data_IF_387373223631
#
_entry.id   IF_387373223631
#
_cell.length_a   1.000
_cell.length_b   1.000
_cell.length_c   1.000
_cell.angle_alpha   90.00
_cell.angle_beta   90.00
_cell.angle_gamma   90.00
#
_symmetry.space_group_name_H-M   'P 1'
#
loop_
_entity.id
_entity.type
_entity.pdbx_description
1 polymer ?
#
# COMPACT_ATOMS: atom_id res chain seq x y z
N UNK A 1 14.62 13.31 22.54
CA UNK A 1 13.88 14.83 21.77
C UNK A 1 14.39 16.46 22.09
N UNK A 2 14.89 17.03 21.27
CA UNK A 2 15.81 18.23 21.16
C UNK A 2 14.60 18.93 21.33
N UNK A 3 14.16 20.19 21.42
CA UNK A 3 13.30 21.57 21.57
C UNK A 3 12.83 21.61 20.06
N UNK A 4 13.53 21.33 19.23
CA UNK A 4 13.38 21.43 17.48
C UNK A 4 12.75 20.53 16.86
N UNK A 5 12.96 19.09 17.41
CA UNK A 5 12.31 17.72 17.03
C UNK A 5 10.79 17.70 17.81
N UNK A 6 10.64 18.37 18.88
CA UNK A 6 9.25 18.48 19.49
C UNK A 6 8.56 19.27 18.90
N UNK A 7 8.66 20.58 18.30
CA UNK A 7 8.23 21.89 17.88
C UNK A 7 7.38 20.91 16.30
N UNK A 8 8.69 20.40 15.39
CA UNK A 8 8.12 19.87 13.99
C UNK A 8 7.37 18.70 14.71
N UNK A 9 7.09 18.35 15.44
CA UNK A 9 6.17 17.26 15.24
C UNK A 9 4.71 17.26 15.95
N UNK A 10 5.09 18.53 16.77
CA UNK A 10 3.41 19.12 17.29
C UNK A 10 2.92 19.83 15.72
N UNK A 11 3.79 20.51 14.97
CA UNK A 11 3.28 20.98 13.82
C UNK A 11 3.04 20.06 12.36
N UNK A 12 3.28 19.08 12.70
CA UNK A 12 2.94 17.64 11.75
C UNK A 12 1.82 16.98 12.49
N UNK A 13 1.65 17.08 13.46
CA UNK A 13 -0.24 16.50 14.45
C UNK A 13 -0.87 17.77 14.38
N UNK A 14 -0.71 18.79 13.61
CA UNK A 14 -1.91 20.39 13.46
C UNK A 14 -1.92 21.25 14.92
N UNK A 15 -0.74 20.82 15.43
CA UNK A 15 -0.77 22.38 16.36
C UNK A 15 0.40 23.07 16.23
N UNK A 16 -0.18 24.45 16.27
CA UNK A 16 0.94 25.43 16.19
C UNK A 16 1.99 25.95 17.28
N UNK A 17 2.98 25.37 17.21
CA UNK A 17 4.28 25.53 17.77
C UNK A 17 4.87 27.00 17.84
N UNK A 18 4.32 27.47 16.67
CA UNK A 18 5.59 28.78 16.14
C UNK A 18 6.25 28.25 15.25
N UNK A 19 7.08 29.23 15.43
CA UNK A 19 8.47 28.85 14.68
C UNK A 19 9.53 27.78 15.20
N UNK A 20 9.88 26.89 13.72
CA UNK A 20 10.62 25.74 14.15
C UNK A 20 12.16 26.25 14.68
N UNK A 21 12.16 26.98 15.27
CA UNK A 21 13.96 27.58 15.71
C UNK A 21 14.07 27.07 17.24
N UNK A 22 13.83 25.79 17.44
CA UNK A 22 14.63 24.95 18.85
C UNK A 22 14.21 26.17 20.08
N UNK A 23 13.25 26.84 20.19
CA UNK A 23 13.64 27.86 21.21
C UNK A 23 12.16 26.94 21.78
N UNK A 24 11.73 27.04 22.96
CA UNK A 24 10.62 26.80 23.89
C UNK A 24 10.19 28.00 23.98
N UNK A 25 9.36 28.73 23.66
CA UNK A 25 8.51 29.90 23.90
C UNK A 25 7.32 29.52 23.91
N UNK A 26 6.20 30.82 24.11
CA UNK A 26 4.91 30.45 24.73
C UNK A 26 3.98 29.85 23.86
N UNK A 27 3.91 29.98 22.26
CA UNK A 27 3.56 29.18 21.42
C UNK A 27 3.71 27.54 21.54
N UNK A 28 5.29 27.69 21.66
CA UNK A 28 5.45 25.84 22.20
C UNK A 28 4.81 25.31 23.23
N UNK A 29 5.01 26.23 23.94
CA UNK A 29 4.08 25.41 25.52
C UNK A 29 3.03 25.62 25.43
N UNK A 30 1.82 26.36 24.62
CA UNK A 30 0.45 26.20 24.39
C UNK A 30 -0.02 25.04 23.36
N UNK A 31 1.20 24.46 22.32
CA UNK A 31 1.03 23.80 21.66
C UNK A 31 1.24 22.25 22.11
N UNK A 32 1.93 22.23 23.31
CA UNK A 32 2.47 21.26 24.05
C UNK A 32 1.13 20.83 24.69
N UNK A 33 0.63 21.87 25.73
CA UNK A 33 -0.75 21.66 26.05
C UNK A 33 -1.78 21.09 25.76
N UNK A 34 -1.84 21.59 24.36
CA UNK A 34 -3.02 21.19 23.48
C UNK A 34 -3.10 19.72 23.01
N UNK A 35 -1.79 19.14 22.96
CA UNK A 35 -1.46 18.23 22.75
C UNK A 35 -1.48 17.06 23.61
N UNK A 36 -1.31 17.50 25.31
CA UNK A 36 -1.26 16.76 26.19
C UNK A 36 -3.25 16.77 26.46
N UNK A 37 -3.70 17.93 26.11
CA UNK A 37 -5.27 18.13 26.50
C UNK A 37 -5.81 16.76 25.70
N UNK A 38 -4.84 16.69 24.11
CA UNK A 38 -5.92 16.05 23.07
C UNK A 38 -5.61 14.33 23.22
N UNK A 39 -4.21 14.26 23.80
CA UNK A 39 -3.97 12.92 24.44
C UNK A 39 -4.32 12.45 25.68
N UNK A 40 -5.19 12.98 27.00
CA UNK A 40 -5.23 12.64 27.69
C UNK A 40 -4.08 12.47 29.13
N UNK A 41 -3.30 13.44 29.08
CA UNK A 41 -2.00 13.56 29.63
C UNK A 41 -1.97 14.49 30.40
N UNK A 42 -1.23 14.53 31.44
CA UNK A 42 -1.23 15.70 32.57
C UNK A 42 -0.94 16.54 31.71
N UNK A 43 -1.78 17.73 31.69
CA UNK A 43 -1.64 19.14 31.49
C UNK A 43 -0.68 20.25 31.65
N UNK A 44 0.60 20.16 32.23
CA UNK A 44 1.74 21.21 32.74
C UNK A 44 2.04 21.86 31.78
N UNK A 45 2.25 21.83 30.12
CA UNK A 45 3.06 22.16 29.37
C UNK A 45 4.57 21.83 29.34
N UNK A 46 4.58 21.01 29.54
CA UNK A 46 6.18 20.19 29.42
C UNK A 46 6.27 19.45 29.02
N UNK A 47 6.74 18.94 27.54
CA UNK A 47 7.13 18.33 27.15
C UNK A 47 8.15 17.47 28.06
N UNK A 48 7.67 16.69 29.14
CA UNK A 48 8.07 15.67 29.80
C UNK A 48 7.93 14.08 29.33
N UNK A 49 8.89 12.97 29.92
CA UNK A 49 8.59 11.49 29.29
C UNK A 49 7.53 11.21 29.08
N UNK A 50 6.68 11.43 29.64
CA UNK A 50 5.11 10.94 29.03
C UNK A 50 4.80 11.46 27.91
N UNK A 51 5.05 13.05 27.29
CA UNK A 51 4.27 13.37 26.82
C UNK A 51 5.42 13.94 25.43
N UNK A 52 6.58 12.88 25.74
CA UNK A 52 8.09 12.77 24.74
C UNK A 52 7.32 11.17 23.76
N UNK A 53 7.12 10.46 25.30
CA UNK A 53 6.60 9.13 24.52
C UNK A 53 5.67 9.55 23.91
N UNK A 54 4.42 10.13 24.07
CA UNK A 54 3.48 10.02 23.14
C UNK A 54 3.81 11.08 21.65
N UNK A 55 4.40 12.01 21.72
CA UNK A 55 5.07 12.38 20.64
C UNK A 55 5.72 11.31 19.34
N UNK A 56 6.35 10.84 20.70
CA UNK A 56 7.23 9.59 19.71
C UNK A 56 6.24 8.65 19.22
N UNK A 57 4.70 8.34 19.68
CA UNK A 57 4.07 7.14 19.29
C UNK A 57 2.98 8.05 18.60
N UNK A 58 2.64 9.19 18.55
CA UNK A 58 2.11 10.06 17.40
C UNK A 58 2.91 10.26 16.31
N UNK A 59 3.86 10.18 16.23
CA UNK A 59 5.43 10.49 14.91
C UNK A 59 5.10 8.65 14.45
N UNK A 60 5.26 7.82 15.06
CA UNK A 60 5.23 6.32 15.19
C UNK A 60 4.27 6.83 14.11
N UNK A 61 4.19 6.08 12.45
CA UNK A 61 3.41 6.33 11.71
C UNK A 61 1.51 5.86 12.26
N UNK A 62 1.15 6.67 12.43
CA UNK A 62 0.09 7.02 13.53
C UNK A 62 -0.78 5.33 13.38
N UNK A 63 -0.84 4.76 14.45
CA UNK A 63 -0.55 2.99 13.31
C UNK A 63 -1.29 2.61 11.97
N UNK A 64 0.07 2.69 11.25
CA UNK A 64 -0.02 2.21 9.71
C UNK A 64 -0.73 0.72 10.78
N UNK A 65 -2.21 0.62 10.66
CA UNK A 65 -2.58 -0.84 9.98
C UNK A 65 -2.08 -1.19 9.33
N UNK A 66 -0.92 -1.87 9.47
CA UNK A 66 -0.48 -2.66 8.19
C UNK A 66 -1.54 -2.71 7.63
N UNK A 67 -1.81 -2.31 6.34
CA UNK A 67 -2.82 -2.08 5.27
C UNK A 67 -2.82 -3.95 5.26
N UNK A 68 -3.18 -4.36 5.51
CA UNK A 68 -2.96 -6.38 5.91
C UNK A 68 -3.78 -6.51 4.63
N UNK A 69 -3.23 -7.05 3.34
CA UNK A 69 -4.47 -7.98 2.65
C UNK A 69 -5.22 -8.25 3.67
N UNK A 70 -6.62 -8.18 3.07
CA UNK A 70 -7.50 -9.19 4.10
C UNK A 70 -7.40 -10.58 3.10
N UNK A 71 -7.76 -11.36 4.52
CA UNK A 71 -7.49 -12.93 4.62
C UNK A 71 -7.74 -13.53 3.19
N UNK A 72 -8.68 -12.96 2.58
CA UNK A 72 -9.22 -13.56 1.21
C UNK A 72 -8.01 -13.05 -0.17
N UNK A 73 -7.06 -12.06 0.08
CA UNK A 73 -6.11 -11.55 -0.24
C UNK A 73 -5.18 -12.59 -0.33
N UNK A 74 -4.55 -12.55 0.53
CA UNK A 74 -3.90 -13.27 1.43
C UNK A 74 -3.64 -14.97 0.68
N UNK A 75 -4.95 -15.44 0.76
CA UNK A 75 -4.91 -16.67 0.78
C UNK A 75 -4.92 -16.94 -1.33
N UNK A 76 -5.61 -15.47 -1.96
CA UNK A 76 -5.17 -15.64 -3.66
C UNK A 76 -3.89 -15.63 -3.79
N UNK A 77 -3.14 -14.68 -3.19
CA UNK A 77 -1.38 -14.82 -3.48
C UNK A 77 -0.48 -16.32 -3.48
N UNK A 78 -1.28 -17.36 -2.38
CA UNK A 78 -0.73 -18.55 -2.47
C UNK A 78 -0.56 -19.30 -3.89
N UNK A 79 0.78 -19.29 -3.98
CA UNK A 79 1.36 -19.43 -5.44
C UNK A 79 1.45 -18.62 -7.12
N UNK A 80 1.34 -17.76 -5.91
CA UNK A 80 2.38 -16.33 -6.54
C UNK A 80 3.48 -16.39 -7.01
N UNK A 81 4.18 -15.70 -7.52
CA UNK A 81 6.18 -15.31 -7.16
C UNK A 81 6.28 -14.75 -6.03
N UNK A 82 7.18 -14.94 -5.29
CA UNK A 82 7.63 -13.99 -4.21
C UNK A 82 7.79 -13.36 -4.42
N UNK A 83 8.32 -12.34 -5.31
CA UNK A 83 8.72 -10.97 -5.63
C UNK A 83 7.07 -10.08 -5.79
N UNK A 84 6.38 -11.03 -6.99
CA UNK A 84 5.11 -9.83 -7.03
C UNK A 84 4.43 -9.82 -5.89
N UNK A 85 4.36 -10.89 -4.86
CA UNK A 85 3.67 -10.94 -3.18
C UNK A 85 4.25 -9.76 -2.69
N UNK A 86 5.91 -9.56 -3.10
CA UNK A 86 6.29 -8.61 -2.13
C UNK A 86 5.74 -6.92 -2.45
N UNK A 87 5.59 -6.68 -4.11
CA UNK A 87 5.36 -5.91 -4.40
C UNK A 87 3.96 -5.33 -3.94
N UNK A 88 2.98 -6.65 -4.34
CA UNK A 88 1.19 -6.45 -3.91
C UNK A 88 1.70 -6.01 -2.16
N UNK A 89 1.89 -6.57 -1.60
CA UNK A 89 1.94 -6.20 0.03
C UNK A 89 2.99 -4.18 0.54
N UNK A 90 3.45 -4.45 -0.44
CA UNK A 90 4.16 -2.67 -0.28
C UNK A 90 3.74 -1.86 -0.96
N UNK A 91 2.84 -2.12 -2.20
CA UNK A 91 1.08 -1.40 -2.96
C UNK A 91 0.00 -1.42 -1.56
N UNK A 92 -0.06 -2.55 -0.95
CA UNK A 92 -1.42 -2.26 0.24
C UNK A 92 -0.96 -1.00 1.32
N UNK A 93 0.44 -1.05 1.66
CA UNK A 93 0.98 -0.22 2.22
C UNK A 93 1.11 1.09 2.29
N UNK A 94 0.90 1.54 0.99
CA UNK A 94 1.35 2.94 -0.05
C UNK A 94 0.43 3.31 -0.63
N UNK A 95 -0.70 2.51 -0.66
CA UNK A 95 -1.74 3.11 -1.76
C UNK A 95 -3.07 4.30 -0.75
N UNK A 96 -2.62 4.78 -1.96
CA UNK A 96 -4.42 5.90 -1.06
C UNK A 96 -5.63 5.26 -1.35
N UNK A 97 -5.60 3.83 -2.19
CA UNK A 97 -6.76 3.38 -2.57
C UNK A 97 -6.70 2.15 -1.86
N UNK A 98 -7.69 1.07 -0.60
CA UNK A 98 -8.18 0.23 -0.51
C UNK A 98 -7.68 -0.91 -1.67
N UNK A 99 -7.43 -2.18 -1.55
CA UNK A 99 -8.05 -2.75 -2.52
C UNK A 99 -7.46 -4.22 -2.13
N UNK A 100 -8.27 -5.60 -3.05
CA UNK A 100 -8.07 -6.73 -2.49
C UNK A 100 -7.78 -7.60 -4.09
N UNK A 101 -6.83 -8.70 -3.48
CA UNK A 101 -6.47 -9.45 -4.54
C UNK A 101 -7.48 -10.54 -5.02
N UNK A 102 -8.23 -10.54 -5.78
CA UNK A 102 -9.15 -11.04 -6.58
C UNK A 102 -8.52 -12.35 -7.39
N UNK A 103 -8.00 -12.86 -7.63
CA UNK A 103 -7.26 -13.71 -8.58
C UNK A 103 -5.53 -14.07 -8.89
N UNK A 104 -4.50 -14.58 -8.29
CA UNK A 104 -3.33 -15.03 -8.29
C UNK A 104 -3.42 -16.07 -9.05
N UNK A 105 -2.80 -17.34 -8.95
CA UNK A 105 -2.48 -18.55 -9.72
C UNK A 105 -3.99 -19.10 -9.77
N UNK A 106 -3.89 -19.33 -11.41
CA UNK A 106 -4.83 -19.87 -12.12
C UNK A 106 -4.87 -21.73 -12.40
N UNK A 107 -5.66 -22.27 -12.76
CA UNK A 107 -5.13 -23.82 -13.29
C UNK A 107 -5.48 -23.60 -15.02
N UNK A 108 -4.57 -24.62 -15.72
CA UNK A 108 -5.31 -24.42 -17.12
C UNK A 108 -6.68 -25.03 -17.52
N UNK A 109 -7.12 -25.63 -16.84
CA UNK A 109 -9.07 -26.13 -16.93
C UNK A 109 -9.50 -24.25 -16.68
N UNK A 110 -9.40 -23.37 -15.57
CA UNK A 110 -9.58 -22.68 -15.30
C UNK A 110 -10.03 -21.30 -17.15
N UNK A 111 -8.22 -21.70 -17.02
CA UNK A 111 -7.85 -20.56 -18.31
C UNK A 111 -8.47 -21.07 -19.19
N UNK A 112 -8.64 -22.76 -19.91
CA UNK A 112 -9.33 -23.14 -21.03
C UNK A 112 -10.61 -22.42 -21.00
N UNK A 113 -11.43 -22.18 -19.88
CA UNK A 113 -12.79 -21.53 -19.78
C UNK A 113 -12.96 -20.36 -20.03
N UNK A 114 -12.25 -19.25 -19.52
CA UNK A 114 -11.80 -17.86 -19.96
C UNK A 114 -11.85 -17.87 -21.25
N UNK A 115 -10.98 -18.45 -22.04
CA UNK A 115 -10.58 -18.13 -23.58
C UNK A 115 -11.92 -18.84 -24.21
N UNK A 116 -12.54 -19.94 -23.97
CA UNK A 116 -13.96 -20.11 -24.37
C UNK A 116 -14.93 -19.57 -24.34
N UNK A 117 -15.18 -18.45 -23.28
CA UNK A 117 -15.91 -17.64 -22.84
C UNK A 117 -15.73 -16.31 -23.46
N UNK A 118 -14.36 -15.93 -24.22
CA UNK A 118 -14.15 -14.69 -24.79
C UNK A 118 -13.74 -14.01 -23.64
N UNK A 119 -13.56 -14.22 -22.17
CA UNK A 119 -13.03 -13.28 -21.43
C UNK A 119 -11.41 -13.39 -21.43
N UNK A 120 -11.09 -14.12 -22.00
CA UNK A 120 -8.77 -14.17 -22.34
C UNK A 120 -8.96 -14.41 -23.73
N UNK A 121 -8.21 -13.84 -24.62
CA UNK A 121 -7.71 -13.92 -25.47
C UNK A 121 -6.45 -15.39 -26.04
N UNK A 122 -6.02 -15.52 -24.84
CA UNK A 122 -5.09 -16.61 -25.19
C UNK A 122 -4.82 -18.00 -24.08
N UNK A 123 -4.17 -19.28 -24.33
CA UNK A 123 -4.01 -19.94 -23.24
C UNK A 123 -2.89 -19.73 -22.40
N UNK A 124 -2.04 -18.63 -23.25
CA UNK A 124 -0.40 -18.56 -22.65
C UNK A 124 -0.39 -17.63 -21.16
N UNK A 125 -0.93 -18.14 -20.04
CA UNK A 125 -1.01 -16.63 -19.30
C UNK A 125 -0.14 -16.70 -18.07
N UNK A 126 0.11 -15.19 -17.56
CA UNK A 126 0.81 -15.41 -16.47
C UNK A 126 0.24 -15.82 -14.94
N UNK A 127 -1.09 -15.95 -14.94
CA UNK A 127 -1.60 -16.49 -13.97
C UNK A 127 -1.03 -18.18 -14.24
N UNK A 128 -1.03 -18.76 -15.10
CA UNK A 128 -0.66 -20.34 -14.99
C UNK A 128 0.52 -20.18 -14.49
N UNK A 129 0.68 -20.89 -13.20
CA UNK A 129 2.05 -22.08 -12.83
C UNK A 129 2.60 -22.19 -13.75
N UNK A 130 3.92 -21.88 -13.52
CA UNK A 130 5.43 -22.04 -14.74
C UNK A 130 6.76 -21.92 -14.22
N UNK A 131 7.23 -21.90 -15.01
CA UNK A 131 8.91 -21.81 -14.66
C UNK A 131 9.41 -22.77 -13.56
N UNK A 132 10.74 -22.79 -13.66
CA UNK A 132 11.72 -23.84 -12.34
C UNK A 132 11.11 -23.88 -10.77
N UNK A 133 10.30 -22.70 -10.98
CA UNK A 133 9.83 -22.65 -9.40
C UNK A 133 7.68 -23.14 -9.27
N UNK A 134 7.56 -23.33 -10.63
CA UNK A 134 6.41 -23.71 -10.79
C UNK A 134 5.21 -22.62 -9.94
N UNK A 135 5.36 -21.65 -10.41
CA UNK A 135 4.67 -20.06 -10.08
C UNK A 135 4.13 -19.71 -10.63
N UNK A 136 2.96 -18.49 -10.20
CA UNK A 136 1.91 -17.91 -11.27
C UNK A 136 2.71 -16.73 -10.78
N UNK A 137 2.74 -15.61 -11.82
CA UNK A 137 3.33 -14.29 -12.38
C UNK A 137 2.83 -13.29 -12.44
N UNK A 138 1.37 -13.42 -12.05
CA UNK A 138 0.29 -12.32 -12.33
C UNK A 138 -0.93 -12.61 -11.28
N UNK A 139 -1.38 -11.11 -10.84
CA UNK A 139 -2.52 -11.11 -9.87
C UNK A 139 -3.28 -9.92 -10.59
N UNK A 140 -4.72 -10.09 -10.36
CA UNK A 140 -5.75 -9.07 -10.33
C UNK A 140 -6.25 -8.68 -9.07
N UNK A 141 -6.75 -7.10 -9.42
CA UNK A 141 -6.75 -6.65 -8.14
C UNK A 141 -7.99 -6.07 -8.25
N UNK A 142 -8.86 -5.79 -6.77
CA UNK A 142 -10.18 -4.73 -7.47
C UNK A 142 -10.00 -3.56 -6.40
N UNK A 143 -9.95 -2.48 -7.21
CA UNK A 143 -10.34 -1.24 -5.69
C UNK A 143 -11.47 -1.09 -4.63
N UNK A 144 -11.52 -0.62 -3.95
CA UNK A 144 -12.38 -0.48 -2.46
C UNK A 144 -12.28 0.97 -2.16
N UNK A 145 -14.07 1.44 -2.48
CA UNK A 145 -14.10 2.63 -1.73
C UNK A 145 -15.35 2.43 -0.72
N UNK A 146 -14.96 3.09 0.40
CA UNK A 146 -16.13 2.91 1.55
C UNK A 146 -16.54 1.22 2.41
N UNK A 147 -15.24 0.14 1.25
CA UNK A 147 -15.44 -0.83 1.85
C UNK A 147 -15.72 -1.94 0.94
N UNK A 148 -16.23 -0.99 -0.34
CA UNK A 148 -17.12 -1.91 -1.70
C UNK A 148 -16.51 -1.26 -2.16
N UNK A 149 -16.49 -3.10 -3.63
CA UNK A 149 -15.88 -3.14 -4.62
C UNK A 149 -15.87 -1.76 -5.46
N UNK A 150 -15.06 -1.37 -6.49
CA UNK A 150 -15.20 -0.31 -7.43
C UNK A 150 -14.48 -0.59 -8.93
N UNK A 151 -15.43 -0.47 -9.74
CA UNK A 151 -14.38 -1.02 -11.02
C UNK A 151 -14.08 0.64 -12.31
N UNK A 152 -14.39 1.62 -11.70
CA UNK A 152 -14.17 2.70 -12.16
C UNK A 152 -12.70 3.17 -12.60
N UNK A 153 -12.38 3.22 -13.66
CA UNK A 153 -10.96 3.63 -14.70
C UNK A 153 -9.73 4.34 -13.45
N UNK A 154 -10.16 5.51 -13.26
CA UNK A 154 -9.57 6.21 -12.48
C UNK A 154 -9.13 5.77 -11.33
N UNK A 155 -9.50 4.93 -10.41
CA UNK A 155 -9.21 4.31 -9.70
C UNK A 155 -8.11 3.10 -9.70
N UNK A 156 -8.07 2.72 -11.20
CA UNK A 156 -7.31 1.72 -11.14
C UNK A 156 -5.67 2.13 -12.03
N UNK A 157 -5.80 3.60 -12.46
CA UNK A 157 -5.17 4.32 -12.58
C UNK A 157 -3.65 4.60 -11.17
N UNK A 158 -4.90 4.87 -10.27
CA UNK A 158 -4.06 5.06 -8.89
C UNK A 158 -3.81 3.98 -8.13
N UNK A 159 -4.12 2.90 -7.88
CA UNK A 159 -3.75 1.72 -7.85
C UNK A 159 -2.58 1.06 -8.88
N UNK A 160 -2.41 1.56 -10.24
CA UNK A 160 -1.23 1.44 -10.82
C UNK A 160 -0.11 2.01 -10.22
N UNK A 161 -0.31 3.26 -10.48
CA UNK A 161 0.91 3.86 -9.79
C UNK A 161 1.32 3.60 -8.69
N UNK A 162 0.45 3.00 -7.69
CA UNK A 162 0.88 2.22 -6.24
C UNK A 162 1.36 1.16 -6.05
N UNK A 163 1.30 0.11 -7.29
CA UNK A 163 1.54 -0.73 -7.39
C UNK A 163 3.09 -0.84 -8.33
N UNK A 164 3.30 0.35 -9.72
CA UNK A 164 4.58 0.55 -10.12
C UNK A 164 5.70 1.48 -8.79
N UNK A 165 5.02 2.64 -7.84
CA UNK A 165 5.73 2.36 -7.00
C UNK A 165 6.67 1.56 -5.92
N UNK A 166 5.33 0.67 -5.68
CA UNK A 166 6.16 -0.66 -4.95
C UNK A 166 6.73 -1.41 -5.00
N UNK A 167 6.46 -1.56 -6.86
CA UNK A 167 7.56 -2.49 -7.78
C UNK A 167 8.94 -1.30 -7.61
N UNK A 168 8.92 -0.34 -7.90
CA UNK A 168 10.32 0.37 -7.59
C UNK A 168 11.17 0.25 -6.50
N UNK A 169 10.42 0.26 -5.36
CA UNK A 169 10.61 0.57 -3.76
C UNK A 169 11.31 -1.21 -3.26
N UNK A 170 10.73 -2.27 -4.08
CA UNK A 170 11.17 -3.57 -3.75
C UNK A 170 12.34 -4.27 -5.53
N UNK A 171 12.37 -2.96 -6.10
CA UNK A 171 13.61 -3.15 -6.72
C UNK A 171 12.69 -4.89 -8.28
N UNK A 172 11.71 -4.82 -8.29
CA UNK A 172 10.61 -5.97 -8.70
C UNK A 172 10.34 -5.12 -10.59
N UNK A 173 10.52 -5.50 -11.32
CA UNK A 173 9.75 -4.99 -12.79
C UNK A 173 8.40 -5.44 -12.47
N UNK A 174 7.71 -4.48 -13.30
CA UNK A 174 5.71 -4.76 -12.82
C UNK A 174 5.97 -4.58 -14.47
N UNK A 175 4.56 -5.24 -15.15
CA UNK A 175 3.75 -4.85 -16.22
C UNK A 175 2.14 -4.64 -15.80
N UNK A 176 1.89 -3.32 -16.18
CA UNK A 176 -0.21 -3.51 -15.84
C UNK A 176 -0.65 -3.47 -17.09
N UNK A 177 -1.71 -4.20 -17.09
CA UNK A 177 -2.32 -4.58 -18.25
C UNK A 177 -3.08 -3.18 -18.83
N UNK A 178 -3.81 -2.45 -17.80
CA UNK A 178 -3.80 -1.10 -17.99
C UNK A 178 -2.84 0.18 -19.47
N UNK A 179 -1.77 -0.65 -19.55
CA UNK A 179 -0.75 -0.17 -20.20
C UNK A 179 -0.65 -0.85 -21.98
N UNK A 180 -1.21 -1.89 -21.74
CA UNK A 180 -1.51 -2.86 -23.05
C UNK A 180 -2.07 -1.44 -24.18
N UNK A 181 -1.33 -1.74 -25.64
CA UNK A 181 -1.69 -1.12 -26.76
C UNK A 181 -3.64 -1.52 -27.01
N UNK A 182 -4.27 -2.40 -26.47
CA UNK A 182 -5.34 -3.05 -26.96
C UNK A 182 -5.47 -4.15 -25.75
N UNK A 183 -6.88 -4.70 -25.75
CA UNK A 183 -7.66 -5.00 -24.71
C UNK A 183 -6.70 -4.81 -23.18
N UNK A 184 -7.20 -3.64 -23.17
CA UNK A 184 -6.83 -3.12 -21.51
C UNK A 184 -7.46 -3.49 -20.50
N UNK A 185 -6.33 -3.79 -19.47
CA UNK A 185 -7.04 -4.85 -18.54
C UNK A 185 -6.43 -4.16 -17.18
N UNK A 186 -7.34 -3.16 -16.28
CA UNK A 186 -7.25 -2.13 -15.34
C UNK A 186 -6.81 -3.38 -13.99
N UNK A 187 -7.54 -4.21 -13.73
CA UNK A 187 -7.37 -5.32 -12.51
C UNK A 187 -5.62 -6.11 -12.81
N UNK A 188 -5.54 -6.35 -14.13
CA UNK A 188 -4.35 -7.35 -14.26
C UNK A 188 -2.90 -6.38 -14.34
N UNK A 189 -1.71 -7.29 -13.50
CA UNK A 189 -0.49 -6.80 -13.14
C UNK A 189 0.11 -8.06 -13.18
N UNK A 190 1.46 -8.05 -13.59
CA UNK A 190 2.26 -9.42 -13.63
C UNK A 190 3.38 -8.83 -13.86
N UNK A 191 4.12 -9.88 -13.79
CA UNK A 191 6.16 -10.17 -13.86
C UNK A 191 6.39 -9.96 -15.34
N UNK A 192 7.60 -9.41 -15.58
CA UNK A 192 7.50 -9.59 -17.44
C UNK A 192 8.32 -10.85 -17.84
N UNK A 193 7.92 -11.32 -18.69
CA UNK A 193 7.86 -12.63 -19.37
C UNK A 193 9.86 -12.78 -19.14
N UNK A 194 10.78 -11.64 -20.16
CA UNK A 194 12.21 -11.39 -20.13
C UNK A 194 12.91 -11.74 -18.37
N UNK A 195 12.46 -11.42 -17.60
CA UNK A 195 12.86 -11.28 -16.58
C UNK A 195 12.51 -12.39 -15.81
N UNK A 196 11.65 -13.02 -15.75
CA UNK A 196 10.90 -14.01 -15.08
C UNK A 196 10.02 -15.18 -16.28
N UNK A 197 10.81 -15.98 -16.61
CA UNK A 197 10.57 -17.27 -18.14
C UNK A 197 9.84 -17.93 -16.57
N UNK A 198 8.23 -18.48 -17.27
CA UNK A 198 7.79 -19.65 -16.99
C UNK A 198 7.60 -20.75 -17.97
#
# INVERSE_FOLDING_TARGET
MTTLEIQRRLQALGFDPGPLDGRSGPRTESAIRLFQTARGLSVDGVAGPNTRAALEAADAPASASKVRLDARSERNLAGVHPDLVRVVHRAAAIAGVAFTVTEGARTLARQKRLVASGASQTLRSRHIPGGGLNLAHAVDLAAKVGGAIRWDWPLYERLAAAMKQAAQDEDVPLEWGGDWSSFKDGPHFQLPWARYPA
#
